data_IF_885422578683
#
_entry.id   IF_885422578683
#
_cell.length_a   1.000
_cell.length_b   1.000
_cell.length_c   1.000
_cell.angle_alpha   90.00
_cell.angle_beta   90.00
_cell.angle_gamma   90.00
#
_symmetry.space_group_name_H-M   'P 1'
#
loop_
_entity.id
_entity.type
_entity.pdbx_description
1 polymer ?
#
# COMPACT_ATOMS: atom_id res chain seq x y z
N UNK A 1 15.00 17.82 -39.34
CA UNK A 1 14.42 16.46 -39.15
C UNK A 1 12.86 16.77 -38.68
N UNK A 2 11.61 16.39 -39.32
CA UNK A 2 10.25 16.43 -38.84
C UNK A 2 9.92 14.81 -38.35
N UNK A 3 9.42 14.82 -36.81
CA UNK A 3 9.35 13.34 -36.26
C UNK A 3 8.20 13.44 -37.03
N UNK A 4 7.68 11.85 -37.51
CA UNK A 4 6.38 11.86 -37.84
C UNK A 4 5.25 11.74 -36.85
N UNK A 5 3.78 12.28 -37.06
CA UNK A 5 3.01 11.76 -35.53
C UNK A 5 2.74 10.38 -35.03
N UNK A 6 3.12 9.57 -36.32
CA UNK A 6 3.11 7.96 -35.81
C UNK A 6 4.67 7.88 -34.84
N UNK A 7 5.73 8.19 -35.13
CA UNK A 7 6.38 7.83 -34.92
C UNK A 7 6.57 9.00 -33.12
N UNK A 8 6.01 9.57 -32.81
CA UNK A 8 5.80 10.52 -31.82
C UNK A 8 4.50 9.88 -30.92
N UNK A 9 3.84 8.93 -31.60
CA UNK A 9 2.99 7.58 -30.84
C UNK A 9 3.58 6.98 -30.76
N UNK A 10 4.57 6.63 -30.87
CA UNK A 10 5.12 5.48 -30.67
C UNK A 10 6.15 5.27 -29.82
N UNK A 11 6.50 6.46 -29.76
CA UNK A 11 7.73 7.15 -28.76
C UNK A 11 7.27 7.20 -27.30
N UNK A 12 5.67 8.32 -27.34
CA UNK A 12 4.94 7.85 -26.37
C UNK A 12 4.40 6.93 -25.55
N UNK A 13 3.95 5.61 -26.43
CA UNK A 13 4.00 4.37 -25.92
C UNK A 13 4.94 3.64 -25.19
N UNK A 14 6.18 3.37 -26.39
CA UNK A 14 7.45 3.58 -25.33
C UNK A 14 7.50 3.76 -23.80
N UNK A 15 7.03 5.44 -23.93
CA UNK A 15 7.54 6.03 -22.70
C UNK A 15 6.23 5.25 -21.47
N UNK A 16 5.24 5.53 -22.09
CA UNK A 16 4.13 4.82 -21.38
C UNK A 16 3.86 3.38 -20.73
N UNK A 17 4.11 2.60 -21.48
CA UNK A 17 4.40 0.83 -21.38
C UNK A 17 5.68 0.87 -20.65
N UNK A 18 6.65 1.27 -20.62
CA UNK A 18 7.83 1.16 -20.34
C UNK A 18 7.90 1.81 -18.69
N UNK A 19 7.16 2.96 -18.21
CA UNK A 19 6.83 3.28 -16.83
C UNK A 19 6.04 2.39 -15.63
N UNK A 20 4.85 1.70 -16.85
CA UNK A 20 4.11 0.93 -15.55
C UNK A 20 4.73 -0.26 -15.05
N UNK A 21 5.51 -0.56 -15.80
CA UNK A 21 6.90 -2.00 -15.47
C UNK A 21 8.01 -1.82 -14.62
N UNK A 22 7.92 -0.66 -13.67
CA UNK A 22 8.87 -0.20 -13.39
C UNK A 22 8.24 0.49 -11.67
N UNK A 23 8.63 0.00 -10.29
CA UNK A 23 8.25 0.53 -10.16
C UNK A 23 8.49 2.19 -9.53
N UNK A 24 7.81 2.95 -9.34
CA UNK A 24 8.07 4.14 -9.24
C UNK A 24 8.91 4.92 -8.79
N UNK A 25 10.14 6.07 -9.20
CA UNK A 25 11.00 6.78 -8.54
C UNK A 25 10.66 7.13 -7.00
N UNK A 26 11.96 7.74 -6.66
CA UNK A 26 11.49 8.00 -5.47
C UNK A 26 10.91 9.50 -5.07
N UNK A 27 11.18 9.96 -6.69
CA UNK A 27 10.47 11.50 -6.71
C UNK A 27 9.25 10.83 -7.39
N UNK A 28 8.89 10.65 -7.84
CA UNK A 28 7.44 10.22 -8.20
C UNK A 28 5.99 10.70 -6.76
N UNK A 29 6.31 10.25 -5.97
CA UNK A 29 4.96 11.23 -4.72
C UNK A 29 5.03 12.79 -5.32
N UNK A 30 6.58 13.30 -5.16
CA UNK A 30 6.35 14.53 -4.90
C UNK A 30 6.19 15.13 -6.33
N UNK A 31 5.71 14.45 -7.60
CA UNK A 31 5.47 15.41 -8.64
C UNK A 31 4.06 16.00 -8.77
N UNK A 32 4.09 16.87 -9.65
CA UNK A 32 2.72 17.85 -9.53
C UNK A 32 1.19 17.28 -9.72
N UNK A 33 1.50 16.03 -10.75
CA UNK A 33 0.40 15.38 -10.81
C UNK A 33 -0.26 14.70 -9.45
N UNK A 34 1.03 13.60 -8.77
CA UNK A 34 0.76 13.43 -7.07
C UNK A 34 0.38 14.01 -5.81
N UNK A 35 1.44 15.47 -6.43
CA UNK A 35 0.74 16.54 -5.34
C UNK A 35 -1.18 16.46 -5.47
N UNK A 36 -1.82 17.01 -6.99
CA UNK A 36 -2.84 17.63 -7.18
C UNK A 36 -4.10 16.00 -6.95
N UNK A 37 -3.32 14.69 -7.07
CA UNK A 37 -4.10 13.66 -6.41
C UNK A 37 -3.64 13.29 -5.34
N UNK A 38 -3.17 14.02 -3.79
CA UNK A 38 -2.97 13.71 -2.70
C UNK A 38 -4.36 14.70 -2.52
N UNK A 39 -4.63 16.28 -2.94
CA UNK A 39 -5.34 17.02 -2.67
C UNK A 39 -7.04 16.51 -2.91
N UNK A 40 -7.14 16.06 -3.63
CA UNK A 40 -7.91 15.21 -4.53
C UNK A 40 -8.51 14.14 -3.48
N UNK A 41 -7.81 12.69 -3.15
CA UNK A 41 -7.93 12.32 -2.07
C UNK A 41 -8.25 12.50 -0.52
N UNK A 42 -7.50 13.84 0.01
CA UNK A 42 -7.74 14.36 0.96
C UNK A 42 -9.27 14.90 1.07
N UNK A 43 -9.86 15.57 -0.02
CA UNK A 43 -10.92 16.20 -0.10
C UNK A 43 -11.92 15.21 -0.40
N UNK A 44 -11.47 13.89 -0.94
CA UNK A 44 -12.82 12.93 -0.92
C UNK A 44 -12.64 11.95 0.60
N UNK A 45 -11.20 12.39 1.23
CA UNK A 45 -11.64 11.53 2.80
C UNK A 45 -12.42 12.56 3.33
N UNK A 46 -12.46 13.67 3.16
CA UNK A 46 -13.56 14.73 3.77
C UNK A 46 -14.97 14.76 4.22
N UNK A 47 -14.82 14.80 2.29
CA UNK A 47 -16.37 14.13 2.15
C UNK A 47 -17.44 12.88 2.83
N UNK A 48 -16.09 11.89 3.38
CA UNK A 48 -16.72 10.77 4.36
C UNK A 48 -17.52 10.96 5.25
N UNK A 49 -17.07 12.32 6.05
CA UNK A 49 -17.34 13.03 7.54
C UNK A 49 -18.49 13.82 7.05
N UNK A 50 -19.10 13.82 8.55
CA UNK A 50 -20.47 14.56 8.52
C UNK A 50 -19.78 16.13 8.60
N UNK A 51 -20.59 17.22 8.13
CA UNK A 51 -20.27 18.32 7.84
C UNK A 51 -19.60 19.19 9.20
N UNK A 52 -20.12 18.89 10.20
CA UNK A 52 -19.40 19.71 11.37
C UNK A 52 -17.79 19.27 12.24
N UNK A 53 -17.49 17.66 11.25
CA UNK A 53 -16.31 17.15 11.27
C UNK A 53 -15.28 18.00 10.35
N UNK A 54 -16.31 17.94 9.14
CA UNK A 54 -15.13 18.35 7.93
C UNK A 54 -14.08 20.15 8.28
N UNK A 55 -14.72 20.48 9.17
CA UNK A 55 -14.00 21.68 9.52
C UNK A 55 -13.61 21.73 10.58
N UNK A 56 -13.28 20.94 11.44
CA UNK A 56 -12.41 20.39 12.44
C UNK A 56 -11.08 20.54 12.03
N UNK A 57 -9.71 21.39 12.05
CA UNK A 57 -8.17 21.38 12.18
C UNK A 57 -8.08 19.78 12.40
N UNK A 58 -8.20 18.66 13.38
CA UNK A 58 -7.67 17.64 13.62
C UNK A 58 -8.03 16.68 12.40
N UNK A 59 -9.42 16.76 11.92
CA UNK A 59 -10.08 15.86 10.68
C UNK A 59 -9.21 16.50 9.51
N UNK A 60 -9.18 17.20 9.06
CA UNK A 60 -8.17 18.05 7.96
C UNK A 60 -6.96 16.97 8.17
N UNK A 61 -6.07 17.56 9.45
CA UNK A 61 -4.90 16.60 9.41
C UNK A 61 -4.92 15.13 9.65
N UNK A 62 -5.26 14.59 9.94
CA UNK A 62 -5.83 13.18 9.26
C UNK A 62 -6.40 12.94 8.32
N UNK A 63 -7.00 13.44 7.48
CA UNK A 63 -7.44 13.46 6.29
C UNK A 63 -5.96 13.57 4.75
N UNK A 64 -5.10 15.17 5.54
CA UNK A 64 -3.73 15.11 4.56
C UNK A 64 -2.88 13.93 5.14
N UNK A 65 -2.86 13.79 6.10
CA UNK A 65 -2.12 12.44 6.41
C UNK A 65 -2.47 11.55 6.34
N UNK A 66 -3.47 10.81 5.80
CA UNK A 66 -3.47 9.40 4.87
C UNK A 66 -3.89 9.49 3.77
N UNK A 67 -4.18 10.72 3.23
CA UNK A 67 -3.73 11.19 1.21
C UNK A 67 -2.33 11.21 1.10
N UNK A 68 -1.54 11.77 2.05
CA UNK A 68 -0.18 11.49 1.33
C UNK A 68 0.69 10.43 1.79
N UNK A 69 0.47 9.77 3.15
CA UNK A 69 0.83 8.44 3.31
C UNK A 69 0.56 7.42 2.37
N UNK A 70 -1.09 7.17 1.73
CA UNK A 70 -0.89 6.32 0.89
C UNK A 70 -0.55 6.25 -0.28
N UNK A 71 0.04 7.82 -1.02
CA UNK A 71 0.70 7.76 -2.40
C UNK A 71 2.40 7.02 -2.15
N UNK A 72 2.87 7.46 -1.17
CA UNK A 72 3.99 8.07 -0.46
C UNK A 72 4.38 6.23 0.08
N UNK A 73 3.61 5.65 0.13
CA UNK A 73 3.53 4.04 0.90
C UNK A 73 3.29 3.39 -0.48
N UNK A 74 2.13 3.71 -1.06
CA UNK A 74 2.09 3.17 -2.53
C UNK A 74 3.16 2.59 -3.41
N UNK A 75 3.90 3.61 -3.74
CA UNK A 75 5.26 3.79 -4.37
C UNK A 75 6.29 2.70 -3.44
N UNK A 76 6.46 3.10 -2.39
CA UNK A 76 7.62 2.84 -1.26
C UNK A 76 7.69 1.18 -1.33
N UNK A 77 6.56 0.27 -1.25
CA UNK A 77 5.79 -1.01 -1.42
C UNK A 77 6.31 -1.35 -2.59
N UNK A 78 6.00 -0.74 -3.75
CA UNK A 78 6.15 -1.59 -4.93
C UNK A 78 8.06 -1.76 -5.38
N UNK A 79 8.84 -0.46 -4.84
CA UNK A 79 10.37 -0.32 -4.83
C UNK A 79 10.80 -1.74 -3.96
N UNK A 80 10.51 -1.83 -2.44
CA UNK A 80 10.72 -2.98 -1.48
C UNK A 80 10.13 -4.44 -2.23
N UNK A 81 9.39 -4.15 -2.77
CA UNK A 81 9.49 -5.39 -3.05
C UNK A 81 9.80 -5.83 -4.55
N UNK A 82 10.60 -4.89 -4.99
CA UNK A 82 11.50 -4.89 -6.51
C UNK A 82 10.33 -5.62 -7.98
N UNK A 83 8.81 -4.98 -7.48
CA UNK A 83 7.78 -5.08 -8.90
C UNK A 83 8.48 -4.75 -10.02
N UNK A 84 8.70 -5.68 -11.39
CA UNK A 84 8.60 -5.34 -12.30
C UNK A 84 7.23 -5.21 -13.23
N UNK A 85 6.02 -5.53 -12.51
CA UNK A 85 5.15 -5.67 -13.36
C UNK A 85 3.83 -5.04 -13.10
N UNK A 86 2.96 -5.02 -13.29
CA UNK A 86 1.26 -4.64 -12.89
C UNK A 86 0.79 -5.11 -12.60
N UNK A 87 0.32 -5.46 -10.99
CA UNK A 87 -1.28 -6.40 -11.27
C UNK A 87 -1.01 -8.10 -11.68
N UNK A 88 -1.50 -8.52 -12.33
CA UNK A 88 -1.77 -10.26 -12.77
C UNK A 88 -0.23 -10.02 -13.56
N UNK A 89 0.09 -9.65 -14.08
CA UNK A 89 1.36 -9.78 -14.83
C UNK A 89 3.03 -10.22 -13.91
N UNK A 90 2.45 -9.39 -12.72
CA UNK A 90 3.69 -9.52 -11.55
C UNK A 90 3.21 -10.86 -11.35
N UNK A 91 2.11 -11.39 -11.19
CA UNK A 91 1.88 -12.21 -10.09
C UNK A 91 2.22 -13.84 -10.86
N UNK A 92 2.49 -13.81 -12.26
CA UNK A 92 2.76 -15.06 -12.50
C UNK A 92 4.62 -14.86 -12.76
N UNK A 93 5.81 -13.91 -12.12
CA UNK A 93 6.68 -13.89 -11.99
C UNK A 93 6.90 -14.48 -10.70
N UNK A 94 5.73 -13.83 -9.66
CA UNK A 94 5.72 -14.80 -8.37
C UNK A 94 5.67 -16.27 -8.19
N UNK A 95 4.62 -16.64 -9.18
CA UNK A 95 4.12 -18.09 -9.23
C UNK A 95 5.47 -18.77 -9.67
N UNK A 96 6.19 -17.89 -10.88
CA UNK A 96 7.59 -18.83 -11.44
C UNK A 96 8.58 -18.58 -10.28
N UNK A 97 8.77 -18.02 -9.12
CA UNK A 97 9.71 -17.72 -8.28
C UNK A 97 10.64 -17.14 -8.73
N UNK A 98 10.32 -16.68 -9.67
CA UNK A 98 11.50 -15.07 -10.29
C UNK A 98 11.37 -13.40 -9.43
N UNK A 99 10.20 -13.74 -8.58
CA UNK A 99 10.04 -12.50 -7.77
C UNK A 99 9.95 -13.12 -6.64
N UNK A 100 10.08 -12.91 -5.31
CA UNK A 100 9.68 -13.15 -4.39
C UNK A 100 8.40 -13.17 -3.50
N UNK A 101 7.47 -11.68 -3.82
CA UNK A 101 6.84 -10.98 -3.37
C UNK A 101 6.42 -9.98 -4.41
N UNK A 102 5.11 -9.34 -3.83
CA UNK A 102 4.05 -8.34 -4.79
C UNK A 102 2.64 -8.86 -5.84
N UNK A 103 2.28 -9.98 -4.56
CA UNK A 103 0.85 -10.05 -4.91
C UNK A 103 -0.13 -9.47 -4.08
N UNK A 104 -1.14 -9.24 -4.37
CA UNK A 104 -2.20 -8.36 -3.70
C UNK A 104 -2.30 -8.40 -2.96
N UNK A 105 -2.21 -9.44 -1.68
CA UNK A 105 -2.81 -9.30 -0.56
C UNK A 105 -1.13 -8.95 0.00
N UNK A 106 -0.18 -9.07 -0.44
CA UNK A 106 1.15 -8.79 0.23
C UNK A 106 1.16 -6.64 0.37
N UNK A 107 0.67 -5.98 -0.67
CA UNK A 107 0.64 -4.83 -0.94
C UNK A 107 -0.77 -4.38 0.18
N UNK A 108 -1.87 -5.09 -0.05
CA UNK A 108 -2.88 -4.67 0.85
C UNK A 108 -2.42 -5.07 2.48
N UNK A 109 -1.40 -5.67 2.87
CA UNK A 109 -0.92 -6.08 4.33
C UNK A 109 0.47 -4.82 4.54
N UNK A 110 1.10 -4.41 3.61
CA UNK A 110 1.83 -3.04 3.64
C UNK A 110 0.91 -1.97 3.61
N UNK A 111 0.07 -1.59 2.67
CA UNK A 111 -1.21 -0.56 2.96
C UNK A 111 -1.32 -0.18 4.41
N UNK A 112 -1.93 -1.75 4.81
CA UNK A 112 -2.78 -1.08 6.10
C UNK A 112 -1.76 -1.27 7.25
N UNK A 113 -0.48 -1.65 7.00
CA UNK A 113 0.68 -1.33 8.05
C UNK A 113 1.19 0.33 8.03
N UNK A 114 1.52 0.66 6.87
CA UNK A 114 1.65 2.39 6.86
C UNK A 114 0.49 2.96 7.52
N UNK A 115 -0.75 2.98 6.97
CA UNK A 115 -1.87 3.81 7.39
C UNK A 115 -1.98 3.43 8.92
N UNK A 116 -1.71 2.65 9.36
CA UNK A 116 -1.61 2.33 11.02
C UNK A 116 -0.58 3.02 11.74
N UNK A 117 0.35 3.50 11.24
CA UNK A 117 1.33 4.31 12.13
C UNK A 117 0.94 5.88 12.58
N UNK A 118 -0.29 6.15 12.36
CA UNK A 118 -0.51 7.21 13.25
C UNK A 118 -1.99 6.80 13.78
N UNK A 119 -2.56 6.72 14.87
CA UNK A 119 -3.57 7.11 15.60
C UNK A 119 -5.49 7.77 15.25
N UNK A 120 -6.16 7.03 14.32
CA UNK A 120 -7.10 8.02 13.83
C UNK A 120 -8.42 7.78 14.56
N UNK A 121 -8.52 8.99 14.87
CA UNK A 121 -9.78 9.49 15.16
C UNK A 121 -11.21 9.62 14.96
N UNK A 122 -11.14 10.51 13.12
CA UNK A 122 -12.28 10.37 12.23
C UNK A 122 -12.35 9.54 11.45
N UNK A 123 -11.51 8.53 11.05
CA UNK A 123 -11.04 7.56 10.28
C UNK A 123 -11.00 6.10 10.58
N UNK A 124 -11.50 4.88 9.63
CA UNK A 124 -10.81 3.68 9.98
C UNK A 124 -10.37 3.19 8.56
N UNK A 125 -9.25 2.59 9.07
CA UNK A 125 -8.87 1.62 7.71
C UNK A 125 -9.49 0.34 7.61
N UNK A 126 -10.03 -0.33 6.70
CA UNK A 126 -10.27 -1.50 6.37
C UNK A 126 -9.52 -2.50 4.94
N UNK A 127 -9.77 -3.92 5.30
CA UNK A 127 -9.22 -4.51 3.93
C UNK A 127 -10.26 -5.34 3.51
N UNK A 128 -10.22 -4.78 2.04
CA UNK A 128 -11.30 -5.12 1.34
C UNK A 128 -10.88 -6.40 -0.10
N UNK A 129 -11.76 -7.60 -0.79
CA UNK A 129 -11.79 -8.34 -1.59
C UNK A 129 -12.31 -8.21 -2.64
N UNK A 130 -11.96 -8.45 -3.42
CA UNK A 130 -12.50 -8.17 -5.02
C UNK A 130 -12.68 -10.08 -5.38
N UNK A 131 -13.45 -10.39 -5.89
CA UNK A 131 -13.61 -12.15 -6.32
C UNK A 131 -13.19 -12.70 -5.01
N UNK A 132 -12.96 -13.01 -4.08
CA UNK A 132 -12.74 -13.63 -3.04
C UNK A 132 -13.01 -15.23 -3.35
N UNK A 133 -11.28 -15.86 -3.30
CA UNK A 133 -11.48 -17.04 -3.57
C UNK A 133 -11.71 -17.69 -5.15
N UNK A 134 -11.67 -16.56 -6.11
CA UNK A 134 -11.49 -17.06 -7.75
C UNK A 134 -10.21 -16.33 -8.04
N UNK A 135 -9.83 -17.00 -8.94
CA UNK A 135 -8.56 -17.00 -9.99
C UNK A 135 -8.38 -15.16 -10.01
N UNK A 136 -9.06 -14.43 -9.96
CA UNK A 136 -9.20 -12.90 -10.27
C UNK A 136 -9.16 -12.39 -8.84
N UNK A 137 -9.14 -12.51 -7.51
CA UNK A 137 -8.94 -12.27 -6.52
C UNK A 137 -7.95 -11.02 -6.37
N UNK A 138 -9.30 -10.01 -5.66
CA UNK A 138 -7.72 -8.94 -5.77
C UNK A 138 -7.94 -7.99 -4.54
N UNK A 139 -7.35 -8.22 -3.25
CA UNK A 139 -7.56 -7.55 -2.17
C UNK A 139 -6.44 -6.16 -2.39
N UNK A 140 -7.32 -5.11 -1.50
CA UNK A 140 -6.72 -3.66 -0.92
C UNK A 140 -7.23 -2.92 0.41
N UNK A 141 -6.95 -1.84 0.58
CA UNK A 141 -7.35 -1.25 1.67
C UNK A 141 -8.13 -0.55 1.21
N UNK A 142 -8.92 0.13 2.84
CA UNK A 142 -9.81 1.25 1.94
C UNK A 142 -9.63 2.20 3.58
N UNK A 143 -10.63 2.99 3.45
CA UNK A 143 -10.39 4.11 4.39
C UNK A 143 -12.01 4.87 4.23
N UNK A 144 -12.78 4.59 4.95
CA UNK A 144 -14.14 4.83 5.56
C UNK A 144 -14.24 6.28 6.76
N UNK A 145 -15.08 6.47 6.97
CA UNK A 145 -14.90 7.28 8.20
C UNK A 145 -15.31 6.45 9.76
N UNK A 146 -15.18 6.99 10.91
CA UNK A 146 -14.89 6.46 11.97
C UNK A 146 -16.61 5.68 11.94
N UNK A 147 -16.84 4.44 12.19
CA UNK A 147 -18.37 3.65 12.49
C UNK A 147 -19.12 3.66 11.34
N UNK A 148 -18.49 4.45 9.83
CA UNK A 148 -19.17 3.88 8.52
C UNK A 148 -19.06 2.32 8.04
N UNK A 149 -19.66 1.73 8.11
CA UNK A 149 -19.83 0.52 7.34
C UNK A 149 -19.16 0.42 5.95
N UNK A 150 -18.58 -0.73 5.53
CA UNK A 150 -18.68 -0.77 3.83
C UNK A 150 -20.05 -0.84 2.94
N UNK A 151 -20.14 -0.02 2.07
CA UNK A 151 -18.89 0.18 1.37
C UNK A 151 -19.30 1.96 1.10
N UNK A 152 -18.98 2.54 2.36
CA UNK A 152 -19.34 3.93 2.68
C UNK A 152 -17.87 4.62 2.78
N UNK A 153 -16.74 4.44 1.79
CA UNK A 153 -15.33 4.16 1.93
C UNK A 153 -14.55 4.66 0.30
N UNK A 154 -13.16 4.93 0.45
CA UNK A 154 -12.52 5.03 -0.53
C UNK A 154 -11.68 3.96 -0.67
N UNK A 155 -11.95 3.18 -1.73
CA UNK A 155 -10.94 1.97 -1.56
C UNK A 155 -9.17 2.83 -2.25
N UNK A 156 -8.10 2.17 -2.00
CA UNK A 156 -6.39 2.26 -2.01
C UNK A 156 -5.93 1.11 -2.42
N UNK A 157 -6.01 1.16 -4.01
CA UNK A 157 -5.16 -0.44 -4.80
C UNK A 157 -4.02 0.49 -4.72
N UNK A 158 -3.09 0.04 -4.47
CA UNK A 158 -1.06 -0.07 -4.20
C UNK A 158 -0.72 -0.58 -5.31
N UNK A 159 -1.59 -1.68 -5.84
CA UNK A 159 -0.47 -3.17 -6.59
C UNK A 159 -1.23 -3.07 -7.50
N UNK A 160 -2.54 -2.84 -8.25
CA UNK A 160 -3.05 -3.22 -9.59
C UNK A 160 -1.90 -1.97 -10.82
N UNK A 161 -1.37 -0.83 -10.48
CA UNK A 161 -0.35 -0.03 -11.37
C UNK A 161 1.13 0.18 -10.71
N UNK A 162 0.89 -1.43 -9.93
CA UNK A 162 2.69 -1.02 -9.39
C UNK A 162 3.21 -0.17 -8.58
N UNK A 163 2.01 0.35 -7.27
CA UNK A 163 2.61 1.27 -6.76
C UNK A 163 2.38 2.93 -6.93
N UNK A 164 1.69 2.93 -8.15
CA UNK A 164 1.22 3.79 -8.74
C UNK A 164 -0.80 3.71 -8.20
N UNK A 165 -0.73 4.33 -7.22
CA UNK A 165 -1.63 4.20 -6.06
C UNK A 165 -3.12 5.23 -7.17
N UNK A 166 -4.09 4.02 -7.26
CA UNK A 166 -5.58 3.56 -7.67
C UNK A 166 -6.09 4.09 -6.70
N UNK A 167 -7.37 4.67 -7.01
CA UNK A 167 -8.36 5.12 -5.61
C UNK A 167 -9.35 5.03 -6.41
N UNK A 168 -10.56 4.63 -5.61
CA UNK A 168 -12.27 4.31 -5.96
C UNK A 168 -12.67 4.40 -5.47
N UNK A 169 -14.27 4.47 -5.70
CA UNK A 169 -15.32 5.34 -4.83
C UNK A 169 -15.87 3.78 -4.58
N UNK A 170 -15.96 3.13 -3.47
CA UNK A 170 -16.26 1.90 -2.69
C UNK A 170 -17.98 1.73 -3.26
N UNK A 171 -18.62 3.10 -3.29
CA UNK A 171 -20.04 2.82 -3.20
C UNK A 171 -20.46 2.77 -4.88
N UNK A 172 -19.54 2.58 -6.04
CA UNK A 172 -19.54 2.54 -7.32
C UNK A 172 -19.38 1.39 -7.55
N UNK A 173 -18.72 0.48 -6.14
CA UNK A 173 -17.88 -0.69 -7.03
C UNK A 173 -19.40 -2.19 -6.85
N UNK A 174 -19.48 -2.92 -7.85
CA UNK A 174 -20.45 -3.89 -7.98
C UNK A 174 -20.37 -4.84 -6.34
N UNK A 175 -21.44 -4.58 -5.47
CA UNK A 175 -21.38 -5.37 -3.70
C UNK A 175 -21.34 -7.04 -4.37
N UNK A 176 -21.65 -7.55 -5.42
CA UNK A 176 -21.58 -9.04 -5.98
C UNK A 176 -20.16 -9.32 -5.91
N UNK A 177 -18.91 -8.53 -6.46
CA UNK A 177 -17.84 -8.70 -6.17
C UNK A 177 -16.63 -8.02 -5.62
N UNK A 178 -17.11 -7.56 -4.95
CA UNK A 178 -16.70 -6.84 -3.24
C UNK A 178 -16.93 -7.02 -1.99
N UNK A 179 -16.28 -7.38 -0.97
CA UNK A 179 -16.33 -7.64 0.09
C UNK A 179 -15.47 -7.33 1.10
N UNK A 180 -15.95 -6.84 2.37
CA UNK A 180 -14.97 -6.33 3.15
C UNK A 180 -14.13 -7.50 4.21
N UNK A 181 -13.57 -7.30 4.35
CA UNK A 181 -12.27 -8.40 5.25
C UNK A 181 -12.25 -7.81 6.78
N UNK A 182 -12.66 -7.57 7.67
CA UNK A 182 -12.84 -7.68 8.87
C UNK A 182 -11.75 -8.80 9.72
N UNK A 183 -11.94 -9.90 9.60
CA UNK A 183 -11.05 -10.70 10.02
C UNK A 183 -9.64 -10.28 9.68
N UNK A 184 -9.06 -10.04 8.27
CA UNK A 184 -8.62 -10.00 7.81
C UNK A 184 -7.47 -8.24 8.72
N UNK A 185 -8.19 -7.58 9.22
CA UNK A 185 -8.17 -6.26 9.69
C UNK A 185 -7.53 -7.18 11.32
N UNK A 186 -8.28 -7.64 11.82
CA UNK A 186 -8.29 -7.86 13.39
C UNK A 186 -6.94 -8.68 13.38
N UNK A 187 -6.51 -9.58 12.75
CA UNK A 187 -5.02 -9.96 12.51
C UNK A 187 -4.16 -9.46 12.39
N UNK A 188 -4.78 -8.40 11.57
CA UNK A 188 -3.07 -7.05 10.87
C UNK A 188 -3.05 -5.90 11.99
N UNK A 189 -4.20 -5.88 13.00
CA UNK A 189 -4.32 -5.15 14.18
C UNK A 189 -2.94 -5.51 15.25
N UNK A 190 -3.08 -6.61 15.45
CA UNK A 190 -2.26 -7.49 16.19
C UNK A 190 -0.99 -7.37 15.99
N UNK A 191 -0.93 -7.49 14.74
CA UNK A 191 0.74 -7.07 14.30
C UNK A 191 1.02 -5.69 14.36
N UNK A 192 0.13 -4.90 13.71
CA UNK A 192 0.34 -3.31 13.33
C UNK A 192 -0.44 -2.58 14.65
N UNK A 193 -0.32 -2.17 15.96
CA UNK A 193 -0.51 -1.71 16.64
C UNK A 193 -0.86 0.04 16.20
N UNK A 194 -1.46 0.94 16.64
CA UNK A 194 -1.77 2.04 15.98
C UNK A 194 -0.85 2.61 16.57
N UNK A 195 0.07 3.49 15.87
CA UNK A 195 1.01 4.70 16.52
C UNK A 195 2.48 3.80 15.90
N UNK A 196 2.43 2.53 15.93
CA UNK A 196 3.73 2.14 15.59
C UNK A 196 4.59 2.44 14.84
N UNK A 197 6.31 2.22 15.14
CA UNK A 197 7.15 2.96 14.15
C UNK A 197 7.85 1.99 13.37
N UNK A 198 7.30 0.23 13.09
CA UNK A 198 7.30 -0.35 12.02
C UNK A 198 8.12 -0.04 10.65
N UNK A 199 8.99 -0.16 10.45
CA UNK A 199 9.93 -0.45 8.79
C UNK A 199 9.24 -0.59 7.41
N UNK A 200 9.43 -0.13 6.46
CA UNK A 200 8.55 -0.50 5.68
C UNK A 200 8.70 -2.27 5.64
N UNK A 201 10.01 -2.42 5.97
CA UNK A 201 10.90 -3.73 5.44
C UNK A 201 10.20 -5.13 6.98
N UNK A 202 9.45 -4.61 7.80
CA UNK A 202 9.20 -5.07 8.89
C UNK A 202 7.85 -6.08 8.53
N UNK A 203 8.08 -7.06 8.47
CA UNK A 203 6.95 -8.14 8.15
C UNK A 203 6.27 -9.24 9.25
N UNK A 204 5.55 -9.06 9.84
CA UNK A 204 4.60 -9.68 10.63
C UNK A 204 5.83 -10.34 11.77
N UNK A 205 6.25 -9.56 12.93
CA UNK A 205 7.35 -10.51 14.04
C UNK A 205 6.18 -10.52 15.36
N UNK A 206 5.96 -11.33 15.88
CA UNK A 206 5.64 -11.34 17.32
C UNK A 206 6.32 -11.23 18.04
N UNK A 207 5.89 -10.34 19.13
CA UNK A 207 6.78 -9.59 20.41
C UNK A 207 6.44 -10.64 21.40
N UNK A 208 7.31 -11.45 21.61
CA UNK A 208 7.50 -12.35 22.80
C UNK A 208 7.30 -11.70 24.21
N UNK A 209 7.10 -12.57 25.34
CA UNK A 209 6.89 -12.29 26.80
C UNK A 209 7.70 -11.04 26.97
N UNK A 210 9.26 -11.26 26.80
CA UNK A 210 10.37 -10.67 26.73
C UNK A 210 10.96 -9.51 26.54
N UNK A 211 9.94 -9.14 25.61
CA UNK A 211 10.13 -7.79 24.45
C UNK A 211 11.23 -8.32 23.29
N UNK A 212 11.75 -9.45 23.02
CA UNK A 212 11.73 -9.98 21.74
C UNK A 212 10.88 -10.48 20.85
N UNK A 213 11.28 -9.74 19.22
CA UNK A 213 10.68 -9.69 18.39
C UNK A 213 11.41 -11.38 18.06
N UNK A 214 9.85 -11.90 17.81
CA UNK A 214 10.16 -13.41 17.23
C UNK A 214 9.63 -13.50 15.57
N UNK A 215 9.98 -13.87 14.71
CA UNK A 215 9.47 -13.89 13.33
C UNK A 215 8.94 -15.05 13.10
N UNK A 216 7.48 -14.87 12.59
CA UNK A 216 7.13 -16.40 12.60
C UNK A 216 7.44 -16.71 11.00
N UNK A 217 8.25 -17.21 10.59
CA UNK A 217 8.46 -17.88 9.16
C UNK A 217 8.59 -19.39 8.77
N UNK A 218 7.58 -19.54 7.98
CA UNK A 218 7.53 -20.99 7.08
C UNK A 218 8.90 -21.55 6.46
N UNK A 219 9.73 -22.13 6.97
CA UNK A 219 10.86 -22.88 6.63
C UNK A 219 11.28 -22.41 5.38
N UNK A 220 10.31 -22.28 4.41
CA UNK A 220 10.70 -22.12 3.19
C UNK A 220 11.31 -20.94 2.94
N UNK A 221 10.51 -19.64 3.62
CA UNK A 221 10.76 -18.80 3.54
C UNK A 221 11.91 -18.27 4.04
N UNK A 222 12.70 -18.49 5.10
CA UNK A 222 14.23 -18.39 5.17
C UNK A 222 14.81 -18.75 4.36
N UNK A 223 14.97 -19.23 3.10
CA UNK A 223 15.62 -20.02 1.91
C UNK A 223 15.39 -19.03 0.79
N UNK A 224 14.67 -18.25 1.23
CA UNK A 224 14.44 -17.03 -0.12
C UNK A 224 15.67 -16.18 -0.01
N UNK A 225 15.52 -15.58 -1.58
CA UNK A 225 16.53 -14.01 -1.54
C UNK A 225 15.94 -13.49 -1.30
N UNK A 226 15.03 -12.94 -0.73
CA UNK A 226 14.14 -11.88 -0.45
C UNK A 226 13.98 -12.15 1.06
N UNK A 227 14.04 -12.91 2.18
CA UNK A 227 15.00 -13.27 3.32
C UNK A 227 15.95 -12.78 4.00
N UNK A 228 17.22 -12.74 2.74
CA UNK A 228 18.53 -11.93 2.96
C UNK A 228 18.42 -10.91 2.66
N UNK A 229 17.75 -10.39 1.88
CA UNK A 229 17.80 -8.91 1.45
C UNK A 229 17.09 -8.08 2.51
N UNK A 230 16.33 -8.52 3.32
CA UNK A 230 15.26 -7.72 3.91
C UNK A 230 16.41 -8.12 5.06
N UNK A 231 16.45 -9.11 6.01
CA UNK A 231 17.64 -9.14 6.46
C UNK A 231 18.97 -8.63 6.68
N UNK A 232 19.61 -8.58 5.43
CA UNK A 232 20.65 -7.15 4.83
C UNK A 232 19.90 -5.89 4.86
N UNK A 233 19.05 -5.41 4.94
CA UNK A 233 18.41 -4.37 5.08
C UNK A 233 18.08 -4.12 6.67
N UNK A 234 17.80 -4.83 7.12
CA UNK A 234 17.74 -4.75 8.86
C UNK A 234 18.46 -4.73 9.46
N UNK A 235 19.95 -5.01 9.30
CA UNK A 235 21.28 -5.66 9.45
C UNK A 235 21.69 -4.31 9.51
N UNK A 236 21.68 -3.67 8.14
CA UNK A 236 22.27 -2.55 7.31
C UNK A 236 21.73 -0.79 8.17
N UNK A 237 20.05 -1.14 8.52
CA UNK A 237 19.63 0.01 8.99
C UNK A 237 19.80 -0.14 10.32
N UNK A 238 20.15 -1.47 11.20
CA UNK A 238 20.80 -1.35 12.47
C UNK A 238 21.79 -0.55 12.74
N UNK A 239 23.22 -0.88 11.53
CA UNK A 239 24.04 -0.57 11.29
C UNK A 239 23.83 1.13 11.65
N UNK A 240 23.29 1.97 10.16
CA UNK A 240 22.92 3.04 9.91
C UNK A 240 22.35 4.15 11.03
N UNK A 241 21.56 3.65 11.96
CA UNK A 241 20.60 4.18 12.79
C UNK A 241 20.92 3.18 14.41
N UNK A 242 21.90 3.02 14.60
CA UNK A 242 21.87 1.94 16.47
C UNK A 242 20.99 2.94 17.55
N UNK A 243 20.01 1.60 18.09
CA UNK A 243 19.10 2.01 18.77
C UNK A 243 18.00 2.83 18.09
N UNK A 244 17.72 3.11 16.86
CA UNK A 244 16.39 3.22 16.48
C UNK A 244 15.72 2.59 15.22
N UNK A 245 14.30 2.98 15.31
CA UNK A 245 13.57 1.79 14.33
C UNK A 245 13.92 2.89 13.18
N UNK A 246 14.39 2.01 12.12
CA UNK A 246 15.01 2.58 10.78
C UNK A 246 13.61 2.92 9.73
N UNK A 247 13.54 4.42 9.60
CA UNK A 247 12.11 4.50 8.85
C UNK A 247 13.01 5.13 7.70
N UNK A 248 12.91 4.46 6.21
CA UNK A 248 12.92 4.11 5.08
C UNK A 248 11.89 3.60 4.65
#
# INVERSE_FOLDING_TARGET
MKISLRQLLASVMVAVGVTSCYPPPVQYPYTEMVVSRRIQLKDNLLALLPPEEQVQPAAREEATWLADTAYKAAAGIARVNGSYFPGWAGNAFINSRLQDRGLCWHYQHDMFRELRRRPLNYFRIGCCVRDGGKASEHNCVYVAAKGAEWPEAWVLDAWMWNGRLKVDDARKLSRKRWADLPSICRIQSVYYQEGHQWPIEHWSVLRGPDNDYESYWLPEMRRSSQYRRMYDNVEKGKLEHPGRLTNY
#
